data_IF_759244317603
#
_entry.id   IF_759244317603
#
_cell.length_a   1.000
_cell.length_b   1.000
_cell.length_c   1.000
_cell.angle_alpha   90.00
_cell.angle_beta   90.00
_cell.angle_gamma   90.00
#
_symmetry.space_group_name_H-M   'P 1'
#
loop_
_entity.id
_entity.type
_entity.pdbx_description
1 polymer ?
#
# COMPACT_ATOMS: atom_id res chain seq x y z
N UNK A 1 -21.93 -8.96 36.55
CA UNK A 1 -20.45 -7.92 36.40
C UNK A 1 -19.29 -8.83 35.50
N UNK A 2 -18.90 -9.98 35.58
CA UNK A 2 -17.93 -10.52 34.92
C UNK A 2 -17.62 -10.62 33.53
N UNK A 3 -18.90 -11.14 32.57
CA UNK A 3 -19.37 -11.49 31.78
C UNK A 3 -18.42 -10.25 30.64
N UNK A 4 -19.40 -9.03 31.28
CA UNK A 4 -18.50 -7.72 30.24
C UNK A 4 -17.39 -7.26 29.97
N UNK A 5 -16.49 -7.26 30.68
CA UNK A 5 -14.90 -7.59 30.96
C UNK A 5 -14.41 -8.73 29.70
N UNK A 6 -14.78 -9.94 29.62
CA UNK A 6 -14.38 -10.45 28.61
C UNK A 6 -14.03 -9.72 27.05
N UNK A 7 -16.01 -9.50 26.43
CA UNK A 7 -16.07 -8.76 25.36
C UNK A 7 -15.33 -7.26 25.24
N UNK A 8 -14.86 -6.55 25.99
CA UNK A 8 -13.94 -5.80 25.67
C UNK A 8 -12.58 -5.84 25.19
N UNK A 9 -12.63 -6.71 25.64
CA UNK A 9 -10.42 -7.62 25.40
C UNK A 9 -10.57 -8.18 24.16
N UNK A 10 -11.58 -8.28 23.40
CA UNK A 10 -11.80 -8.88 22.37
C UNK A 10 -12.13 -8.36 21.10
N UNK A 11 -12.23 -7.11 21.45
CA UNK A 11 -12.28 -5.87 19.85
C UNK A 11 -11.39 -4.96 19.99
N UNK A 12 -10.14 -5.11 21.01
CA UNK A 12 -9.10 -4.81 20.99
C UNK A 12 -7.41 -5.54 20.52
N UNK A 13 -7.76 -6.40 20.27
CA UNK A 13 -7.07 -7.23 19.39
C UNK A 13 -7.21 -6.65 17.63
N UNK A 14 -8.04 -6.70 17.44
CA UNK A 14 -8.67 -6.31 15.53
C UNK A 14 -8.03 -4.53 15.30
N UNK A 15 -8.15 -3.78 16.39
CA UNK A 15 -7.39 -2.33 16.00
C UNK A 15 -5.82 -2.38 16.23
N UNK A 16 -5.38 -3.28 16.08
CA UNK A 16 -3.75 -3.16 16.00
C UNK A 16 -3.22 -3.66 14.82
N UNK A 17 -3.87 -4.20 14.20
CA UNK A 17 -3.55 -5.07 12.58
C UNK A 17 -3.83 -3.86 11.32
N UNK A 18 -4.36 -2.74 11.28
CA UNK A 18 -4.56 -1.81 10.64
C UNK A 18 -3.78 -0.58 10.73
N UNK A 19 -2.71 -0.69 11.53
CA UNK A 19 -1.66 0.60 11.56
C UNK A 19 -1.23 -0.12 10.99
N UNK A 20 -1.17 0.07 9.78
CA UNK A 20 -0.17 0.31 9.03
C UNK A 20 0.40 1.68 8.40
N UNK A 21 1.83 2.18 8.39
CA UNK A 21 2.37 3.15 8.27
C UNK A 21 1.50 4.06 7.41
N UNK A 22 0.90 4.83 7.24
CA UNK A 22 0.57 6.09 6.15
C UNK A 22 1.69 5.85 5.23
N UNK A 23 1.57 4.79 3.81
CA UNK A 23 2.34 5.32 2.75
C UNK A 23 1.93 6.25 1.87
N UNK A 24 2.30 7.61 1.96
CA UNK A 24 1.78 8.66 1.52
C UNK A 24 2.22 8.86 -0.06
N UNK A 25 1.42 8.75 -0.69
CA UNK A 25 2.02 8.79 -2.27
C UNK A 25 0.43 9.42 -2.96
N UNK A 26 0.37 10.82 -2.97
CA UNK A 26 -0.72 11.22 -3.62
C UNK A 26 -1.14 11.21 -5.18
N UNK A 27 -0.30 9.90 -6.12
CA UNK A 27 -0.60 9.90 -6.71
C UNK A 27 0.37 8.30 -7.07
N UNK A 28 -0.38 7.04 -7.88
CA UNK A 28 0.15 6.11 -8.20
C UNK A 28 1.75 5.78 -8.83
N UNK A 29 1.61 7.23 -9.50
CA UNK A 29 3.29 7.29 -10.07
C UNK A 29 3.77 8.24 -9.60
N UNK A 30 3.56 9.14 -8.31
CA UNK A 30 4.58 9.94 -7.90
C UNK A 30 5.85 9.85 -7.07
N UNK A 31 7.03 9.91 -7.24
CA UNK A 31 8.48 9.58 -7.33
C UNK A 31 8.65 8.22 -6.80
N UNK A 32 7.98 6.92 -8.21
CA UNK A 32 8.23 6.04 -8.72
C UNK A 32 9.35 6.44 -9.51
N UNK A 33 9.82 4.82 -9.48
CA UNK A 33 11.62 5.05 -10.34
C UNK A 33 11.38 3.99 -11.38
N UNK A 34 11.38 4.45 -12.45
CA UNK A 34 11.39 3.13 -13.40
C UNK A 34 12.77 1.85 -13.25
N UNK A 35 13.73 3.13 -12.69
CA UNK A 35 14.93 2.18 -12.65
C UNK A 35 15.08 0.92 -11.40
N UNK A 36 15.63 0.18 -11.21
CA UNK A 36 15.97 -0.59 -9.91
C UNK A 36 16.45 0.25 -8.52
N UNK A 37 15.78 -0.08 -7.47
CA UNK A 37 15.43 0.39 -6.52
C UNK A 37 17.12 0.44 -5.98
N UNK A 38 17.15 1.92 -5.78
CA UNK A 38 19.09 2.21 -5.35
C UNK A 38 19.08 1.69 -3.90
N UNK A 39 17.98 1.91 -2.98
CA UNK A 39 18.06 1.97 -1.72
C UNK A 39 18.34 0.50 -1.09
N UNK A 40 19.31 0.32 0.21
CA UNK A 40 19.62 -1.18 0.77
C UNK A 40 18.61 -2.01 1.09
N UNK A 41 18.67 -3.10 0.46
CA UNK A 41 17.52 -3.99 0.58
C UNK A 41 17.66 -3.89 2.34
N UNK A 42 16.03 -4.05 3.16
CA UNK A 42 15.60 -4.71 4.65
C UNK A 42 15.44 -3.00 5.07
N UNK A 43 15.86 -1.77 4.59
CA UNK A 43 15.82 -0.53 5.13
C UNK A 43 14.31 0.07 4.77
N UNK A 44 14.05 0.72 5.52
CA UNK A 44 12.87 1.84 5.01
C UNK A 44 12.65 2.05 3.94
N UNK A 45 13.71 2.81 3.74
CA UNK A 45 14.03 3.53 2.55
C UNK A 45 13.47 2.48 0.77
N UNK A 46 14.11 1.74 0.91
CA UNK A 46 13.65 0.34 0.45
C UNK A 46 12.55 0.21 0.54
N UNK A 47 11.86 0.03 1.46
CA UNK A 47 10.25 -0.43 1.18
C UNK A 47 9.43 0.39 0.51
N UNK A 48 9.76 1.67 0.93
CA UNK A 48 8.73 3.23 0.44
C UNK A 48 9.05 3.04 -0.97
N UNK A 49 10.05 2.99 -1.74
CA UNK A 49 10.34 3.23 -3.01
C UNK A 49 9.73 1.44 -3.65
N UNK A 50 9.94 0.65 -3.11
CA UNK A 50 9.77 -0.77 -3.04
C UNK A 50 8.06 -0.48 -3.08
N UNK A 51 7.16 0.34 -2.82
CA UNK A 51 5.66 0.44 -2.48
C UNK A 51 5.25 1.84 -3.87
N UNK A 52 6.14 2.44 -3.98
CA UNK A 52 5.90 3.25 -5.05
C UNK A 52 6.09 2.49 -6.44
N UNK A 53 7.52 1.83 -6.44
CA UNK A 53 7.09 1.10 -7.78
C UNK A 53 5.70 0.13 -8.30
N UNK A 54 5.77 -0.63 -6.98
CA UNK A 54 4.33 -2.03 -7.10
C UNK A 54 3.17 -0.36 -7.40
N UNK A 55 3.00 0.89 -6.60
CA UNK A 55 1.77 1.26 -7.10
C UNK A 55 1.71 1.85 -8.88
N UNK A 56 3.01 2.59 -9.38
CA UNK A 56 3.08 2.75 -10.52
C UNK A 56 2.79 1.49 -10.94
N UNK A 57 4.01 0.35 -11.18
CA UNK A 57 3.35 -0.64 -12.57
C UNK A 57 1.73 -0.88 -12.38
N UNK A 58 1.27 -0.73 -10.96
CA UNK A 58 -0.12 -1.45 -10.78
C UNK A 58 -1.24 -0.77 -11.43
N UNK A 59 -0.60 0.89 -11.50
CA UNK A 59 -1.48 1.74 -12.28
C UNK A 59 -1.52 1.56 -13.74
N UNK A 60 -0.23 1.61 -13.92
CA UNK A 60 0.35 1.35 -15.82
C UNK A 60 -0.38 0.19 -16.22
N UNK A 61 -0.63 -1.39 -15.62
CA UNK A 61 -1.09 -1.74 -15.95
C UNK A 61 -2.51 -2.05 -16.48
N UNK A 62 -3.08 -1.10 -15.26
CA UNK A 62 -4.80 -1.18 -15.49
C UNK A 62 -5.36 0.22 -15.84
N UNK A 63 -4.68 0.95 -16.41
CA UNK A 63 -5.57 2.40 -16.88
C UNK A 63 -5.22 2.52 -18.24
N UNK A 64 -6.80 2.61 -19.08
CA UNK A 64 -6.47 3.02 -20.38
C UNK A 64 -6.70 3.92 -21.02
N UNK A 65 -5.93 5.12 -21.32
CA UNK A 65 -5.90 6.09 -21.14
C UNK A 65 -7.10 6.85 -22.25
N UNK A 66 -7.27 6.19 -23.30
CA UNK A 66 -8.44 6.36 -24.22
C UNK A 66 -9.07 5.64 -24.18
N UNK A 67 -9.35 4.54 -23.21
CA UNK A 67 -10.95 3.84 -23.10
C UNK A 67 -11.55 4.32 -22.47
N UNK A 68 -10.85 4.11 -20.51
CA UNK A 68 -11.19 4.47 -19.47
C UNK A 68 -12.38 5.85 -19.40
N UNK A 69 -13.42 5.91 -18.61
CA UNK A 69 -14.16 7.19 -17.93
C UNK A 69 -13.31 7.77 -16.98
N UNK A 70 -13.58 8.95 -16.67
CA UNK A 70 -13.17 9.75 -15.11
C UNK A 70 -13.22 8.78 -14.09
N UNK A 71 -14.40 7.90 -13.69
CA UNK A 71 -14.93 7.27 -12.80
C UNK A 71 -14.11 5.95 -12.46
N UNK A 72 -13.62 5.18 -13.71
CA UNK A 72 -12.81 4.38 -14.17
C UNK A 72 -11.06 4.33 -13.65
N UNK A 73 -11.11 5.72 -14.16
CA UNK A 73 -9.90 6.08 -14.03
C UNK A 73 -8.96 6.46 -12.61
N UNK A 74 -10.68 7.05 -11.63
CA UNK A 74 -10.23 7.10 -10.28
C UNK A 74 -10.09 6.22 -9.34
N UNK A 75 -11.11 5.08 -9.65
CA UNK A 75 -10.80 3.84 -9.00
C UNK A 75 -9.58 2.77 -9.41
N UNK A 76 -9.15 3.03 -10.64
CA UNK A 76 -8.05 2.44 -11.01
C UNK A 76 -6.73 3.13 -10.10
N UNK A 77 -6.71 4.70 -9.90
CA UNK A 77 -5.61 5.22 -8.92
C UNK A 77 -5.81 4.87 -7.59
N UNK A 78 -7.21 4.85 -7.23
CA UNK A 78 -7.24 4.11 -5.74
C UNK A 78 -6.79 2.68 -5.65
N UNK A 79 -7.34 1.99 -6.60
CA UNK A 79 -6.73 0.29 -5.99
C UNK A 79 -5.42 0.53 -6.28
N UNK A 80 -4.94 1.03 -7.16
CA UNK A 80 -3.07 1.22 -7.44
C UNK A 80 -2.20 1.85 -6.15
N UNK A 81 -2.56 2.67 -5.24
CA UNK A 81 -2.07 3.53 -3.98
C UNK A 81 -2.36 2.11 -3.18
N UNK A 82 -3.73 1.53 -2.87
CA UNK A 82 -3.79 0.70 -2.29
C UNK A 82 -2.71 -1.26 -2.06
N UNK A 83 -2.34 -1.16 -3.59
CA UNK A 83 -1.32 -1.96 -3.50
C UNK A 83 -0.30 -1.65 -3.33
N UNK A 84 0.24 -0.88 -3.68
CA UNK A 84 1.75 0.06 -2.80
C UNK A 84 1.70 0.11 -1.39
N UNK A 85 0.94 0.52 -0.85
CA UNK A 85 0.55 0.58 0.64
C UNK A 85 0.97 -0.99 1.11
N UNK A 86 -0.35 -1.89 0.74
CA UNK A 86 0.12 -3.18 1.03
C UNK A 86 1.52 -3.64 1.10
N UNK A 87 2.27 -3.74 -0.30
CA UNK A 87 3.74 -4.24 -0.63
C UNK A 87 4.68 -3.34 0.42
N UNK A 88 4.33 -2.32 0.15
CA UNK A 88 5.73 -1.36 1.76
C UNK A 88 5.08 -2.01 2.92
N UNK A 89 3.65 -2.59 3.24
CA UNK A 89 3.35 -3.23 4.67
C UNK A 89 4.11 -4.77 4.48
N UNK A 90 4.28 -5.38 3.59
CA UNK A 90 4.56 -6.76 3.22
C UNK A 90 6.49 -6.21 3.18
N UNK A 91 7.04 -5.74 2.19
CA UNK A 91 8.24 -5.06 2.56
C UNK A 91 8.72 -4.72 4.27
N UNK A 92 8.17 -4.46 4.71
CA UNK A 92 8.26 -4.11 6.60
C UNK A 92 8.60 -5.09 7.43
N UNK A 93 7.84 -6.18 6.84
CA UNK A 93 7.55 -7.38 7.56
C UNK A 93 8.36 -8.58 7.12
N UNK A 94 9.11 -7.91 6.17
CA UNK A 94 10.25 -8.86 5.69
C UNK A 94 9.75 -10.16 4.41
N UNK A 95 8.48 -9.69 4.00
CA UNK A 95 7.41 -10.68 3.51
C UNK A 95 7.88 -10.10 1.95
N UNK A 96 8.80 -10.36 1.37
CA UNK A 96 9.50 -9.76 -0.30
C UNK A 96 9.42 -10.98 -1.14
N UNK A 97 8.28 -12.06 -1.23
CA UNK A 97 7.73 -12.47 -1.86
C UNK A 97 6.50 -12.36 -2.99
#
# INVERSE_FOLDING_TARGET
>A
MRAAIVCLGLLAGLAGCNAGTPYPNPSPIAGARVSANPNARGTEAFCQQYGRQTAANSYENRIDRGEDSIGVSLLQRQRAREDGAAAYRRCLSGRLN
#
